data_IF_523804772109
#
_entry.id   IF_523804772109
#
_cell.length_a   1.000
_cell.length_b   1.000
_cell.length_c   1.000
_cell.angle_alpha   90.00
_cell.angle_beta   90.00
_cell.angle_gamma   90.00
#
_symmetry.space_group_name_H-M   'P 1'
#
loop_
_entity.id
_entity.type
_entity.pdbx_description
1 polymer ?
#
# COMPACT_ATOMS: atom_id res chain seq x y z
N UNK A 1 -6.33 -15.39 6.52
CA UNK A 1 -6.57 -14.31 6.96
C UNK A 1 -5.86 -12.87 6.08
N UNK A 2 -6.43 -11.78 6.30
CA UNK A 2 -5.84 -10.84 5.06
C UNK A 2 -5.25 -9.18 5.57
N UNK A 3 -4.28 -8.81 5.30
CA UNK A 3 -3.84 -7.78 5.72
C UNK A 3 -5.19 -7.21 6.36
N UNK A 4 -4.73 -6.27 7.22
CA UNK A 4 -5.71 -5.40 8.21
C UNK A 4 -5.22 -3.98 7.66
N UNK A 5 -5.66 -3.50 6.44
CA UNK A 5 -5.49 -1.96 6.01
C UNK A 5 -6.41 -1.33 6.34
N UNK A 6 -6.67 -0.10 7.01
CA UNK A 6 -7.70 0.98 8.06
C UNK A 6 -8.08 1.65 7.00
N UNK A 7 -7.39 1.50 5.65
CA UNK A 7 -8.19 2.55 4.40
C UNK A 7 -7.71 3.98 5.14
N UNK A 8 -6.65 4.71 5.98
CA UNK A 8 -6.96 5.80 6.05
C UNK A 8 -5.82 6.64 4.92
N UNK A 9 -5.23 6.20 3.43
CA UNK A 9 -4.83 7.00 2.44
C UNK A 9 -3.29 7.02 2.35
N UNK A 10 -2.64 6.83 3.56
CA UNK A 10 -1.64 7.63 3.87
C UNK A 10 -0.28 6.79 2.97
N UNK A 11 -0.11 5.63 2.64
CA UNK A 11 0.39 5.49 1.43
C UNK A 11 0.35 5.80 -0.01
N UNK A 12 -1.22 6.06 -0.41
CA UNK A 12 -1.35 7.08 -1.57
C UNK A 12 -0.74 8.68 -1.53
N UNK A 13 -0.56 8.77 -0.26
CA UNK A 13 0.05 10.37 0.28
C UNK A 13 1.63 10.29 0.16
N UNK A 14 2.21 9.18 0.03
CA UNK A 14 3.61 9.07 0.10
C UNK A 14 3.97 8.65 -0.83
N UNK A 15 3.85 8.45 -2.06
CA UNK A 15 4.16 8.07 -3.62
C UNK A 15 5.83 8.37 -3.85
N UNK A 16 6.06 9.49 -3.38
CA UNK A 16 7.17 9.75 -3.93
C UNK A 16 8.12 8.94 -2.98
N UNK A 17 8.22 8.06 -2.30
CA UNK A 17 8.86 7.00 -1.27
C UNK A 17 8.43 5.66 -2.30
N UNK A 18 8.21 5.39 -3.60
CA UNK A 18 7.94 4.58 -4.14
C UNK A 18 7.88 4.78 -5.36
N UNK A 19 9.03 4.72 -6.12
CA UNK A 19 9.13 4.83 -7.62
C UNK A 19 8.89 4.15 -8.37
N UNK A 20 8.22 2.59 -8.65
CA UNK A 20 7.39 1.72 -8.98
C UNK A 20 5.95 2.00 -9.08
N UNK A 21 5.41 3.36 -8.87
CA UNK A 21 4.17 3.71 -8.29
C UNK A 21 4.10 5.42 -9.17
N UNK A 22 5.41 5.67 -9.64
CA UNK A 22 5.29 6.80 -10.22
C UNK A 22 4.37 7.27 -11.32
N UNK A 23 3.80 6.64 -12.13
CA UNK A 23 2.86 6.58 -13.20
C UNK A 23 1.65 7.31 -12.09
N UNK A 24 1.32 7.06 -11.17
CA UNK A 24 0.24 7.23 -10.44
C UNK A 24 0.55 8.23 -9.64
N UNK A 25 1.41 9.31 -9.29
CA UNK A 25 1.58 10.47 -8.87
C UNK A 25 1.07 11.53 -9.52
N UNK A 26 0.15 12.28 -9.11
CA UNK A 26 -0.30 13.47 -9.24
C UNK A 26 0.11 14.99 -9.77
N UNK A 27 1.93 14.55 -9.45
CA UNK A 27 2.56 15.34 -9.37
C UNK A 27 3.01 16.02 -8.17
N UNK A 28 2.46 15.72 -6.91
CA UNK A 28 2.73 16.34 -5.78
C UNK A 28 2.88 15.25 -4.43
N UNK A 29 2.92 14.15 -4.75
CA UNK A 29 4.05 12.79 -4.07
C UNK A 29 2.26 11.76 -3.94
N UNK A 30 0.97 12.14 -4.24
CA UNK A 30 -0.33 11.83 -3.63
C UNK A 30 -0.49 11.25 -4.95
N UNK A 31 -1.34 10.18 -4.81
CA UNK A 31 -2.21 9.26 -5.90
C UNK A 31 -3.77 9.86 -6.64
N UNK A 32 -3.07 9.95 -8.19
CA UNK A 32 -4.05 10.33 -8.83
C UNK A 32 -5.99 9.92 -8.01
N UNK A 33 -5.52 8.33 -7.89
CA UNK A 33 -7.18 7.81 -7.32
C UNK A 33 -7.20 7.55 -6.34
N UNK A 34 -6.86 8.46 -5.56
CA UNK A 34 -7.05 9.18 -3.91
C UNK A 34 -7.96 10.23 -3.79
N UNK A 35 -9.31 9.86 -3.20
CA UNK A 35 -10.26 10.84 -3.03
C UNK A 35 -10.24 11.80 -1.84
N UNK A 36 -10.96 12.72 -2.05
CA UNK A 36 -11.15 13.41 -0.81
C UNK A 36 -11.63 13.52 0.63
N UNK A 37 -12.00 11.98 0.20
CA UNK A 37 -12.47 10.98 1.70
C UNK A 37 -11.73 9.57 2.44
N UNK A 38 -10.27 10.18 1.45
CA UNK A 38 -9.07 9.17 2.11
C UNK A 38 -9.54 7.77 0.99
N UNK A 39 -10.42 7.78 0.28
CA UNK A 39 -10.48 6.13 0.19
C UNK A 39 -10.16 5.76 -1.55
N UNK A 40 -9.24 5.02 -2.21
CA UNK A 40 -9.16 4.72 -3.34
C UNK A 40 -9.96 4.67 -3.91
N UNK A 41 -10.24 4.97 -5.07
CA UNK A 41 -11.44 5.02 -6.08
C UNK A 41 -11.73 3.89 -6.98
N UNK A 42 -9.88 2.80 -6.58
CA UNK A 42 -9.53 1.64 -7.43
C UNK A 42 -9.15 0.59 -6.46
N UNK A 43 -9.63 1.11 -4.85
CA UNK A 43 -9.49 -0.14 -4.24
C UNK A 43 -9.10 -1.56 -4.12
N UNK A 44 -10.67 -2.03 -4.97
CA UNK A 44 -10.70 -3.67 -5.10
C UNK A 44 -10.03 -3.50 -6.22
N UNK A 45 -9.56 -3.03 -7.24
CA UNK A 45 -8.98 -3.30 -8.47
C UNK A 45 -7.24 -2.88 -8.90
N UNK A 46 -7.06 -2.39 -7.62
CA UNK A 46 -5.68 -2.07 -7.17
C UNK A 46 -4.33 -2.53 -7.48
N UNK A 47 -3.73 -1.80 -8.36
CA UNK A 47 -2.04 -2.66 -8.81
C UNK A 47 -1.58 -3.58 -7.51
N UNK A 48 -1.08 -4.39 -7.96
CA UNK A 48 -0.84 -5.53 -7.52
C UNK A 48 0.39 -4.86 -5.92
N UNK A 49 1.24 -4.14 -6.52
CA UNK A 49 2.31 -3.48 -5.35
C UNK A 49 1.39 -2.98 -4.16
N UNK A 50 0.40 -2.87 -4.71
CA UNK A 50 -0.74 -2.10 -3.35
C UNK A 50 -1.58 -2.55 -2.75
N UNK A 51 -0.91 -3.84 -2.90
CA UNK A 51 -2.42 -5.13 -2.35
C UNK A 51 -1.29 -6.35 -2.00
N UNK A 52 -1.04 -6.07 -0.40
CA UNK A 52 -0.08 -6.86 0.09
C UNK A 52 -0.71 -8.37 0.34
N UNK A 53 -1.45 -8.81 0.05
CA UNK A 53 -1.51 -10.20 -0.25
C UNK A 53 -1.65 -10.63 -1.37
N UNK A 54 -1.83 -9.91 -2.74
CA UNK A 54 -1.55 -10.52 -3.67
C UNK A 54 0.24 -10.43 -4.03
N UNK A 55 0.72 -9.29 -3.20
CA UNK A 55 2.13 -9.76 -3.31
C UNK A 55 2.52 -11.03 -2.29
N UNK A 56 1.89 -11.44 -1.41
CA UNK A 56 2.51 -12.29 -0.90
C UNK A 56 2.29 -13.95 -2.04
N UNK A 57 1.06 -13.57 -2.18
CA UNK A 57 0.78 -15.04 -3.38
C UNK A 57 1.60 -15.27 -4.37
N UNK A 58 1.70 -14.42 -4.88
CA UNK A 58 3.13 -14.00 -6.16
C UNK A 58 4.51 -13.88 -6.32
N UNK A 59 5.00 -13.35 -5.13
CA UNK A 59 6.11 -13.01 -5.03
C UNK A 59 6.86 -13.77 -4.12
N UNK A 60 6.06 -13.51 -2.48
CA UNK A 60 6.70 -13.36 -1.11
C UNK A 60 6.78 -14.43 -0.50
N UNK A 61 5.72 -15.53 -1.08
CA UNK A 61 4.84 -16.85 -0.29
C UNK A 61 6.01 -18.18 -0.23
N UNK A 62 7.59 -18.18 -0.88
CA UNK A 62 8.05 -18.60 -1.12
C UNK A 62 9.45 -18.43 -0.25
N UNK A 63 9.36 -16.66 0.45
CA UNK A 63 10.62 -16.40 1.27
C UNK A 63 9.75 -16.28 2.80
N UNK A 64 8.57 -15.75 2.88
CA UNK A 64 7.90 -15.48 4.43
C UNK A 64 7.05 -16.51 4.25
N UNK A 65 6.40 -16.73 5.56
CA UNK A 65 5.25 -17.29 5.90
C UNK A 65 4.45 -16.13 6.12
N UNK A 66 3.10 -16.19 5.47
CA UNK A 66 1.89 -15.17 5.53
C UNK A 66 2.05 -14.34 6.99
N UNK A 67 2.31 -15.11 7.97
CA UNK A 67 2.55 -14.12 9.16
C UNK A 67 3.44 -13.16 9.54
N UNK A 68 4.69 -13.82 9.31
CA UNK A 68 6.04 -13.02 9.20
C UNK A 68 6.00 -11.45 7.91
N UNK A 69 4.96 -11.64 6.66
CA UNK A 69 5.19 -10.93 5.78
C UNK A 69 3.92 -9.57 6.20
N UNK A 70 2.56 -10.31 7.06
CA UNK A 70 1.96 -9.45 7.47
C UNK A 70 2.67 -8.42 8.75
N UNK A 71 3.04 -9.39 9.92
CA UNK A 71 4.35 -7.93 10.47
C UNK A 71 4.92 -7.44 9.54
N UNK A 72 5.67 -7.95 8.67
CA UNK A 72 6.34 -6.76 7.86
C UNK A 72 5.94 -5.61 7.30
N UNK A 73 4.90 -5.76 6.48
CA UNK A 73 3.93 -4.82 6.29
C UNK A 73 2.80 -3.64 7.17
N UNK A 74 2.31 -4.25 8.54
CA UNK A 74 2.26 -3.64 9.43
C UNK A 74 2.73 -2.65 10.04
N UNK A 75 3.98 -3.30 9.94
CA UNK A 75 5.23 -2.14 10.70
C UNK A 75 5.71 -1.05 9.65
N UNK A 76 5.74 -1.49 8.38
CA UNK A 76 5.80 -0.35 7.42
C UNK A 76 4.89 0.58 7.35
N UNK A 77 3.29 0.04 7.27
CA UNK A 77 2.45 1.03 7.87
C UNK A 77 2.07 1.99 8.91
N UNK A 78 2.23 1.33 10.06
CA UNK A 78 2.56 2.33 10.64
C UNK A 78 3.87 3.34 10.87
N UNK A 79 4.80 2.66 10.35
CA UNK A 79 6.09 3.68 9.89
C UNK A 79 5.96 4.99 9.47
N UNK A 80 4.93 4.69 8.30
CA UNK A 80 4.35 5.23 7.37
C UNK A 80 3.38 6.55 8.25
N UNK A 81 1.84 6.03 9.10
CA UNK A 81 1.29 7.05 9.45
C UNK A 81 2.25 8.00 10.62
N UNK A 82 3.23 7.35 11.09
CA UNK A 82 3.86 8.43 12.15
C UNK A 82 4.71 9.44 11.58
N UNK A 83 4.68 9.70 9.99
CA UNK A 83 5.33 10.63 9.10
C UNK A 83 3.85 11.86 8.95
N UNK A 84 2.87 11.85 9.44
CA UNK A 84 1.92 12.51 9.52
C UNK A 84 1.60 13.07 10.38
#
# INVERSE_FOLDING_TARGET
MTFKCDCCGLCCRSLKKVPALANFDRGDGVCIHLRDDNLCSIYEHRPEICNVDLMYEKYYSSIYTKEEYYKLNEKQCEKIKSWF
#
